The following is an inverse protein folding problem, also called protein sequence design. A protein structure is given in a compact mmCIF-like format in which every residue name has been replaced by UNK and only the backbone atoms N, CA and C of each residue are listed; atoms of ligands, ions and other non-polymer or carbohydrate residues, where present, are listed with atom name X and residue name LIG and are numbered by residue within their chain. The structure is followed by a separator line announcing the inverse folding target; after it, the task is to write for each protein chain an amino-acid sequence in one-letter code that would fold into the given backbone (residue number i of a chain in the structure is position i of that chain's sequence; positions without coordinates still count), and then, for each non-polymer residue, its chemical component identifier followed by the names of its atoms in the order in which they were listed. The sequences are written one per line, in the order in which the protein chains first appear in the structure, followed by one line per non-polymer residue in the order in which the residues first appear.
data_IF_633433089918
#
_entry.id   IF_633433089918
#
_cell.length_a   1.000
_cell.length_b   1.000
_cell.length_c   1.000
_cell.angle_alpha   90.00
_cell.angle_beta   90.00
_cell.angle_gamma   90.00
#
_symmetry.space_group_name_H-M   'P 1'
#
loop_
_entity.id
_entity.type
_entity.pdbx_description
1 polymer ?
#
# COMPACT_ATOMS: atom_id res chain seq x y z
N UNK A 1 -24.56 9.23 -5.45
CA UNK A 1 -23.95 8.28 -5.08
C UNK A 1 -22.47 7.80 -5.86
N UNK A 2 -21.49 8.31 -5.95
CA UNK A 2 -20.59 8.40 -7.12
C UNK A 2 -20.01 6.50 -6.98
N UNK A 3 -20.23 5.91 -7.82
CA UNK A 3 -19.58 4.46 -8.54
C UNK A 3 -18.32 4.65 -7.74
N UNK A 4 -18.01 4.14 -6.83
CA UNK A 4 -16.79 3.45 -6.28
C UNK A 4 -16.53 2.83 -7.59
N UNK A 5 -15.59 2.84 -8.35
CA UNK A 5 -15.33 2.27 -9.24
C UNK A 5 -14.44 1.07 -8.36
N UNK A 6 -14.90 0.06 -7.80
CA UNK A 6 -14.98 -1.14 -6.84
C UNK A 6 -13.65 -1.62 -7.92
N UNK A 7 -12.41 -1.49 -8.36
CA UNK A 7 -11.46 -2.14 -8.36
C UNK A 7 -11.09 -3.30 -7.67
N UNK A 8 -11.59 -4.21 -8.12
CA UNK A 8 -11.45 -5.81 -7.58
C UNK A 8 -10.81 -6.07 -7.55
N UNK A 9 -9.72 -6.02 -6.72
CA UNK A 9 -7.91 -6.19 -6.55
C UNK A 9 -8.10 -8.15 -6.48
N UNK A 10 -8.45 -8.19 -7.83
CA UNK A 10 -8.12 -9.62 -8.04
C UNK A 10 -6.97 -10.07 -7.11
N UNK A 11 -6.78 -10.85 -5.65
CA UNK A 11 -5.99 -11.68 -5.15
C UNK A 11 -3.91 -10.50 -5.64
N UNK A 12 -4.11 -9.47 -5.15
CA UNK A 12 -2.53 -8.89 -4.99
C UNK A 12 -2.13 -10.33 -4.43
N UNK A 13 -0.76 -10.36 -4.81
CA UNK A 13 0.12 -11.56 -4.55
C UNK A 13 0.82 -9.96 -2.92
N UNK A 14 1.24 -11.20 -2.15
CA UNK A 14 1.86 -9.81 -0.99
C UNK A 14 2.85 -9.71 -1.66
N UNK A 15 3.60 -10.08 -2.57
CA UNK A 15 5.04 -9.41 -3.65
C UNK A 15 4.61 -8.74 -4.16
N UNK A 16 3.45 -8.63 -5.02
CA UNK A 16 3.06 -7.60 -5.57
C UNK A 16 2.69 -6.36 -4.90
N UNK A 17 1.89 -6.63 -3.48
CA UNK A 17 1.52 -5.33 -2.65
C UNK A 17 2.54 -5.01 -2.54
N UNK A 18 3.90 -6.01 -1.66
CA UNK A 18 5.29 -5.02 -1.28
C UNK A 18 5.87 -4.16 -2.68
N UNK A 19 5.96 -4.79 -3.63
CA UNK A 19 6.28 -3.86 -4.73
C UNK A 19 5.84 -2.69 -5.05
N UNK A 20 4.51 -2.45 -4.87
CA UNK A 20 3.64 -1.25 -5.25
C UNK A 20 3.84 -0.66 -4.25
N UNK A 21 4.26 -0.82 -2.78
CA UNK A 21 4.59 0.03 -1.50
C UNK A 21 5.91 1.11 -1.88
N UNK A 22 6.93 -0.12 -2.91
CA UNK A 22 8.71 0.31 -2.37
C UNK A 22 8.35 1.26 -3.94
N UNK A 23 7.68 0.85 -4.55
CA UNK A 23 7.59 1.34 -6.43
C UNK A 23 7.11 3.04 -5.32
N UNK A 24 6.14 3.25 -4.93
CA UNK A 24 5.37 4.92 -4.37
C UNK A 24 6.39 5.40 -3.38
N UNK A 25 6.94 4.71 -2.53
CA UNK A 25 7.92 5.23 -1.93
C UNK A 25 9.27 6.24 -2.57
N UNK A 26 10.08 4.80 -3.19
CA UNK A 26 10.72 5.17 -4.44
C UNK A 26 10.62 6.07 -5.07
N UNK A 27 9.46 6.85 -5.69
CA UNK A 27 8.81 7.77 -6.52
C UNK A 27 8.40 8.97 -5.83
N UNK A 28 8.20 8.71 -4.42
CA UNK A 28 7.98 9.73 -3.23
C UNK A 28 9.61 10.57 -3.12
N UNK A 29 10.30 9.73 -2.61
CA UNK A 29 11.66 10.00 -2.56
C UNK A 29 12.22 11.05 -3.82
N UNK A 30 11.98 10.23 -4.49
CA UNK A 30 12.77 10.10 -5.82
C UNK A 30 12.64 11.83 -6.67
N UNK A 31 11.71 12.14 -6.74
CA UNK A 31 10.62 13.20 -7.40
C UNK A 31 10.59 13.94 -7.02
N UNK A 32 10.42 14.05 -5.49
CA UNK A 32 9.92 14.97 -4.57
C UNK A 32 8.36 14.87 -3.88
N UNK A 33 7.48 14.59 -5.27
CA UNK A 33 6.06 14.21 -4.97
C UNK A 33 5.56 13.35 -3.66
N UNK A 34 5.01 14.56 -2.38
CA UNK A 34 4.55 13.92 -0.99
C UNK A 34 3.30 12.82 -1.59
N UNK A 35 2.45 13.34 -2.92
CA UNK A 35 1.29 12.36 -3.10
C UNK A 35 1.60 10.96 -3.16
N UNK A 36 2.86 10.68 -3.69
CA UNK A 36 3.06 9.31 -3.50
C UNK A 36 3.53 8.23 -2.48
N UNK A 37 3.97 9.60 -1.35
CA UNK A 37 3.86 8.79 -0.05
C UNK A 37 2.77 8.54 0.78
N UNK A 38 2.28 9.67 0.66
CA UNK A 38 0.90 10.08 1.75
C UNK A 38 -0.42 8.61 0.59
N UNK A 39 -0.15 8.30 -0.44
CA UNK A 39 -0.54 7.25 -1.44
C UNK A 39 -0.43 6.31 -0.22
N UNK A 40 1.20 5.70 -0.01
CA UNK A 40 1.83 4.89 0.37
C UNK A 40 0.99 4.04 1.43
N UNK A 41 1.21 5.18 2.60
CA UNK A 41 0.96 5.66 4.23
C UNK A 41 -0.34 4.95 4.26
N UNK A 42 -1.50 5.64 3.22
CA UNK A 42 -3.22 5.58 3.46
C UNK A 42 -3.29 4.02 2.84
N UNK A 43 -2.59 3.59 1.82
CA UNK A 43 -2.97 2.04 1.97
C UNK A 43 -2.18 1.28 3.07
N UNK A 44 -0.81 1.35 3.06
CA UNK A 44 -0.80 0.47 4.17
C UNK A 44 -1.42 0.53 5.74
N UNK A 45 -1.89 1.73 5.88
CA UNK A 45 -2.57 1.90 7.33
C UNK A 45 -4.05 1.29 6.82
N UNK A 46 -4.70 1.21 5.33
CA UNK A 46 -5.83 0.58 5.64
C UNK A 46 -5.51 -1.38 5.30
N UNK A 47 -4.50 -1.84 5.11
CA UNK A 47 -4.69 -3.19 5.20
C UNK A 47 -4.09 -3.05 6.30
N UNK A 48 -2.98 -3.12 6.87
CA UNK A 48 -3.42 -3.33 8.44
C UNK A 48 -3.89 -3.25 9.55
N UNK A 49 -5.00 -2.16 9.02
CA UNK A 49 -5.93 -2.39 9.80
C UNK A 49 -7.42 -3.35 9.26
N UNK A 50 -7.32 -3.65 8.22
CA UNK A 50 -8.07 -4.58 7.51
C UNK A 50 -7.47 -6.18 7.99
N UNK A 51 -6.28 -6.56 8.08
CA UNK A 51 -5.73 -7.70 8.73
C UNK A 51 -5.30 -7.45 10.50
N UNK A 52 -5.69 -6.11 10.94
CA UNK A 52 -5.78 -6.36 12.30
C UNK A 52 -4.50 -6.42 13.30
N UNK A 53 -3.67 -6.31 12.34
CA UNK A 53 -2.26 -6.09 12.47
C UNK A 53 -1.93 -4.38 12.80
N UNK A 54 -0.67 -4.03 12.88
CA UNK A 54 -0.18 -2.63 12.96
C UNK A 54 0.73 -2.43 11.51
N UNK A 55 1.17 -1.65 10.87
CA UNK A 55 1.54 -1.24 9.77
C UNK A 55 3.17 -1.42 9.59
N UNK A 56 3.75 -1.73 10.97
CA UNK A 56 5.20 -2.73 10.53
C UNK A 56 4.76 -4.08 10.67
N UNK A 57 4.17 -4.94 11.77
CA UNK A 57 4.13 -5.98 11.36
C UNK A 57 3.45 -6.38 10.27
N UNK A 58 2.51 -5.53 9.10
CA UNK A 58 2.28 -6.10 8.04
C UNK A 58 3.60 -5.65 6.95
N UNK A 59 4.16 -4.99 7.41
CA UNK A 59 5.17 -4.76 6.19
C UNK A 59 6.28 -5.82 6.77
N UNK A 60 6.48 -6.16 7.69
CA UNK A 60 6.68 -7.26 8.13
C UNK A 60 6.45 -8.67 7.64
N UNK A 61 5.56 -8.92 7.46
CA UNK A 61 4.17 -10.39 6.68
C UNK A 61 4.96 -10.32 5.26
N UNK A 62 4.53 -8.53 5.02
CA UNK A 62 4.82 -8.81 3.25
C UNK A 62 6.23 -9.08 2.84
N UNK A 63 7.82 -8.74 3.66
CA UNK A 63 8.99 -9.06 3.16
C UNK A 63 9.07 -10.74 4.03
N UNK A 64 8.16 -11.45 4.19
CA UNK A 64 8.46 -12.83 4.51
C UNK A 64 7.76 -13.45 3.27
#
# INVERSE_FOLDING_TARGET
MEQFDRISIEEVSKRDMLMILKALEYTGENTNIQSFISLKDSILKQLSALANTTEEEFLLHLEK
#
